data_IF_749300202459
#
_entry.id   IF_749300202459
#
_cell.length_a   1.000
_cell.length_b   1.000
_cell.length_c   1.000
_cell.angle_alpha   90.00
_cell.angle_beta   90.00
_cell.angle_gamma   90.00
#
_symmetry.space_group_name_H-M   'P 1'
#
loop_
_entity.id
_entity.type
_entity.pdbx_description
1 polymer ?
#
# COMPACT_ATOMS: atom_id res chain seq x y z
N UNK A 1 14.74 -96.20 -39.77
CA UNK A 1 14.51 -94.55 -40.19
C UNK A 1 13.33 -93.84 -38.72
N UNK A 2 14.20 -93.11 -38.05
CA UNK A 2 14.10 -92.82 -37.15
C UNK A 2 13.44 -91.13 -37.11
N UNK A 3 12.24 -90.94 -36.89
CA UNK A 3 11.61 -89.82 -37.06
C UNK A 3 12.65 -88.85 -35.75
N UNK A 4 12.87 -87.72 -35.92
CA UNK A 4 13.04 -86.63 -35.00
C UNK A 4 12.15 -85.45 -34.70
N UNK A 5 11.82 -85.24 -33.28
CA UNK A 5 10.97 -84.63 -33.22
C UNK A 5 11.60 -83.21 -32.92
N UNK A 6 10.94 -82.20 -33.05
CA UNK A 6 11.36 -81.12 -32.76
C UNK A 6 11.12 -80.13 -31.41
N UNK A 7 12.34 -79.90 -30.62
CA UNK A 7 11.92 -79.51 -29.00
C UNK A 7 11.53 -77.95 -29.58
N UNK A 8 10.19 -77.91 -28.49
CA UNK A 8 9.43 -76.63 -28.55
C UNK A 8 10.14 -75.62 -27.31
N UNK A 9 10.78 -74.45 -27.93
CA UNK A 9 11.66 -73.71 -26.82
C UNK A 9 10.19 -72.35 -26.53
N UNK A 10 9.91 -72.50 -25.36
CA UNK A 10 9.05 -72.56 -24.30
C UNK A 10 10.20 -70.85 -23.93
N UNK A 11 9.38 -69.28 -24.25
CA UNK A 11 10.38 -68.00 -24.39
C UNK A 11 9.03 -67.72 -22.83
N UNK A 12 9.75 -67.15 -21.86
CA UNK A 12 9.04 -66.88 -20.37
C UNK A 12 9.60 -65.44 -21.22
N UNK A 13 8.17 -64.50 -21.24
CA UNK A 13 8.09 -62.86 -20.98
C UNK A 13 7.94 -62.91 -19.69
N UNK A 14 9.23 -62.02 -19.38
CA UNK A 14 9.28 -61.34 -18.34
C UNK A 14 8.55 -59.97 -17.81
N UNK A 15 7.35 -59.91 -17.83
CA UNK A 15 6.72 -58.90 -17.22
C UNK A 15 7.29 -57.89 -16.49
N UNK A 16 7.90 -57.04 -16.46
CA UNK A 16 8.59 -55.32 -15.84
C UNK A 16 7.35 -54.99 -15.55
N UNK A 17 6.92 -55.01 -14.29
CA UNK A 17 5.47 -54.22 -13.77
C UNK A 17 6.60 -52.77 -13.13
N UNK A 18 6.65 -52.22 -13.61
CA UNK A 18 6.90 -50.23 -13.35
C UNK A 18 5.94 -50.17 -12.47
N UNK A 19 5.95 -50.40 -10.57
CA UNK A 19 5.11 -49.63 -9.57
C UNK A 19 5.70 -48.38 -9.99
N UNK A 20 4.46 -47.63 -10.92
CA UNK A 20 4.87 -46.37 -9.80
C UNK A 20 4.49 -45.71 -8.86
N UNK A 21 5.77 -45.51 -7.68
CA UNK A 21 5.28 -45.08 -6.36
C UNK A 21 4.51 -43.50 -6.68
N UNK A 22 3.65 -43.37 -6.41
CA UNK A 22 2.29 -41.86 -6.18
C UNK A 22 3.37 -41.53 -5.47
N UNK A 23 4.35 -40.30 -5.21
CA UNK A 23 4.76 -39.04 -4.13
C UNK A 23 3.60 -38.73 -3.75
N UNK A 24 2.31 -39.17 -3.13
CA UNK A 24 2.01 -38.14 -2.19
C UNK A 24 2.23 -36.39 -1.96
N UNK A 25 2.27 -35.64 -2.97
CA UNK A 25 2.35 -33.96 -2.87
C UNK A 25 1.45 -33.51 -1.69
N UNK A 26 1.84 -33.18 -0.23
CA UNK A 26 0.79 -32.55 0.38
C UNK A 26 0.29 -31.13 -0.30
N UNK A 27 -0.94 -31.07 -0.75
CA UNK A 27 -0.93 -29.68 -1.11
C UNK A 27 -0.18 -28.80 -0.63
N UNK A 28 0.27 -27.73 -1.69
CA UNK A 28 0.95 -26.72 -1.04
C UNK A 28 -0.29 -25.82 -0.19
N UNK A 29 -0.26 -25.27 0.97
CA UNK A 29 -0.99 -24.23 1.49
C UNK A 29 -1.36 -23.30 0.44
N UNK A 30 -2.90 -23.13 0.37
CA UNK A 30 -2.90 -21.97 -0.76
C UNK A 30 -2.43 -20.74 -0.15
N UNK A 31 -1.85 -20.17 -1.15
CA UNK A 31 -0.67 -18.76 -0.38
C UNK A 31 -1.72 -17.72 0.24
N UNK A 32 -1.38 -17.80 1.16
CA UNK A 32 -2.22 -16.38 1.96
C UNK A 32 -1.86 -15.01 1.42
N UNK A 33 -3.22 -15.32 0.93
CA UNK A 33 -3.14 -14.05 0.18
C UNK A 33 -3.03 -12.82 1.22
N UNK A 34 -1.79 -11.69 0.61
CA UNK A 34 -1.64 -10.48 1.48
C UNK A 34 -2.60 -10.04 2.18
N UNK A 35 -3.18 -9.89 2.95
CA UNK A 35 -4.13 -8.97 3.73
C UNK A 35 -3.78 -8.21 3.41
N UNK A 36 -4.57 -7.07 2.74
CA UNK A 36 -4.63 -5.65 2.52
C UNK A 36 -4.29 -5.11 3.98
N UNK A 37 -3.68 -4.48 4.66
CA UNK A 37 -3.28 -3.83 5.81
C UNK A 37 -4.87 -3.25 6.13
N UNK A 38 -5.37 -2.88 7.66
CA UNK A 38 -5.93 -2.03 7.96
C UNK A 38 -5.87 -0.70 7.67
N UNK A 39 -6.83 0.27 7.82
CA UNK A 39 -6.48 1.45 7.93
C UNK A 39 -5.46 1.85 8.20
N UNK A 40 -5.87 1.86 9.32
CA UNK A 40 -4.87 2.81 10.80
C UNK A 40 -3.47 1.99 11.14
N UNK A 41 -3.40 1.04 10.27
CA UNK A 41 -2.15 0.45 10.14
C UNK A 41 -1.59 0.70 8.58
N UNK A 42 -1.90 1.19 7.60
CA UNK A 42 -1.43 1.48 6.83
C UNK A 42 -1.21 2.86 6.60
N UNK A 43 -1.60 3.91 7.51
CA UNK A 43 -1.09 4.91 8.08
C UNK A 43 -0.20 5.21 9.14
N UNK A 44 -0.36 4.10 9.96
CA UNK A 44 0.97 4.26 10.67
C UNK A 44 2.14 3.98 10.03
N UNK A 45 2.22 2.76 9.18
CA UNK A 45 3.14 2.81 8.62
C UNK A 45 3.76 3.58 7.57
N UNK A 46 2.79 4.36 6.60
CA UNK A 46 3.19 5.49 6.71
C UNK A 46 4.16 6.84 7.39
N UNK A 47 3.32 7.09 7.88
CA UNK A 47 3.93 8.35 9.03
C UNK A 47 5.27 7.97 9.44
N UNK A 48 5.28 6.27 10.07
CA UNK A 48 6.77 6.09 10.51
C UNK A 48 8.20 6.36 9.25
N UNK A 49 7.54 5.75 7.93
CA UNK A 49 8.86 5.98 6.63
C UNK A 49 8.64 7.33 6.67
N UNK A 50 7.78 8.72 6.50
CA UNK A 50 7.62 9.63 6.26
C UNK A 50 8.28 10.49 7.39
N UNK A 51 8.50 10.00 8.67
CA UNK A 51 9.29 10.80 10.21
C UNK A 51 10.45 10.52 9.70
N UNK A 52 11.00 9.28 9.30
CA UNK A 52 12.06 8.53 9.11
C UNK A 52 12.85 9.14 8.01
N UNK A 53 12.34 9.80 7.25
CA UNK A 53 12.86 10.41 5.47
C UNK A 53 13.22 11.73 6.01
N UNK A 54 12.20 12.69 6.75
CA UNK A 54 12.13 14.32 7.19
C UNK A 54 13.62 14.05 8.51
N UNK A 55 13.25 12.76 9.51
CA UNK A 55 15.19 12.86 10.21
C UNK A 55 16.41 12.81 9.55
N UNK A 56 16.17 11.86 7.87
CA UNK A 56 17.55 12.17 7.34
C UNK A 56 17.79 13.08 6.05
N UNK A 57 16.10 13.93 6.20
CA UNK A 57 16.67 15.35 5.30
C UNK A 57 17.11 16.03 6.35
N UNK A 58 17.45 16.00 7.76
CA UNK A 58 17.80 17.29 8.30
C UNK A 58 16.68 17.80 9.36
N UNK A 59 15.33 17.64 9.13
CA UNK A 59 14.53 18.07 10.43
C UNK A 59 14.78 18.26 11.45
N UNK A 60 14.78 18.94 12.01
CA UNK A 60 15.11 19.08 13.51
C UNK A 60 13.87 18.38 14.89
N UNK A 61 12.57 18.55 14.47
CA UNK A 61 11.64 17.48 14.61
C UNK A 61 11.19 17.03 14.07
N UNK A 62 10.61 15.78 14.76
CA UNK A 62 9.29 15.19 13.58
C UNK A 62 7.91 15.92 13.55
N UNK A 63 7.13 15.59 12.46
CA UNK A 63 5.67 16.33 12.35
C UNK A 63 5.12 15.80 13.77
N UNK A 64 4.27 16.58 14.63
CA UNK A 64 3.29 16.34 15.42
C UNK A 64 2.45 15.98 15.02
N UNK A 65 1.47 15.13 15.14
CA UNK A 65 -0.08 14.53 14.76
C UNK A 65 -0.71 15.22 15.03
N UNK A 66 -1.81 15.65 14.36
CA UNK A 66 -3.48 16.54 15.09
C UNK A 66 -4.04 15.65 14.71
N UNK A 67 -5.28 14.99 15.34
CA UNK A 67 -6.74 14.64 15.00
C UNK A 67 -7.37 15.27 14.31
N UNK A 68 -7.48 17.28 14.03
CA UNK A 68 -8.30 17.92 13.84
C UNK A 68 -7.75 18.12 11.98
N UNK A 69 -6.68 17.73 12.35
CA UNK A 69 -6.12 18.03 10.59
C UNK A 69 -6.19 16.92 10.04
N UNK A 70 -6.18 16.12 10.47
CA UNK A 70 -6.17 14.29 10.13
C UNK A 70 -7.59 13.87 9.80
N UNK A 71 -8.62 14.74 10.72
CA UNK A 71 -10.30 14.73 10.13
C UNK A 71 -10.17 15.24 8.89
N UNK A 72 -9.59 16.48 8.77
CA UNK A 72 -9.73 17.67 7.35
C UNK A 72 -9.28 16.39 6.31
N UNK A 73 -8.30 15.88 6.07
CA UNK A 73 -7.74 14.59 5.47
C UNK A 73 -8.54 13.80 5.52
N UNK A 74 -9.25 13.04 6.07
CA UNK A 74 -9.81 11.72 6.10
C UNK A 74 -11.32 12.21 5.83
N UNK A 75 -11.92 13.39 5.44
CA UNK A 75 -13.27 13.82 4.79
C UNK A 75 -13.09 14.39 3.79
N UNK A 76 -11.39 14.74 3.21
CA UNK A 76 -11.42 14.38 1.89
C UNK A 76 -11.07 13.84 0.96
N UNK A 77 -11.01 12.60 1.54
CA UNK A 77 -10.48 11.30 1.19
C UNK A 77 -11.65 10.50 0.60
N UNK A 78 -12.51 11.05 1.44
CA UNK A 78 -14.24 10.28 2.00
C UNK A 78 -14.94 10.87 0.39
N UNK A 79 -14.75 12.51 0.41
CA UNK A 79 -15.27 13.33 -0.36
C UNK A 79 -15.16 12.88 -2.09
N UNK A 80 -13.20 12.74 -2.01
CA UNK A 80 -12.63 11.93 -3.65
C UNK A 80 -13.28 10.73 -3.97
N UNK A 81 -13.74 9.63 -3.11
CA UNK A 81 -14.02 8.11 -3.06
C UNK A 81 -15.78 8.51 -3.54
N UNK A 82 -16.14 8.87 -2.38
CA UNK A 82 -18.23 8.97 -2.85
C UNK A 82 -18.51 9.71 -4.00
N UNK A 83 -17.47 10.96 -4.58
CA UNK A 83 -17.84 11.90 -5.19
C UNK A 83 -17.70 11.59 -6.75
N UNK A 84 -16.16 10.56 -6.46
CA UNK A 84 -15.92 10.08 -8.06
C UNK A 84 -15.16 10.88 -8.65
N UNK A 85 -14.15 11.55 -7.74
CA UNK A 85 -12.81 12.74 -7.84
C UNK A 85 -11.48 12.49 -7.65
N UNK A 86 -10.67 13.36 -8.43
CA UNK A 86 -9.21 12.66 -7.95
C UNK A 86 -8.72 14.32 -8.01
N UNK A 87 -8.43 14.82 -7.05
CA UNK A 87 -7.96 16.35 -7.13
C UNK A 87 -7.68 17.34 -6.07
N UNK A 88 -7.50 18.11 -5.87
CA UNK A 88 -7.00 19.04 -4.32
C UNK A 88 -7.97 19.94 -4.25
N UNK A 89 -8.61 20.28 -5.38
CA UNK A 89 -10.00 21.38 -5.23
C UNK A 89 -10.92 20.36 -5.45
N UNK A 90 -11.68 20.29 -4.08
CA UNK A 90 -13.21 20.06 -4.48
C UNK A 90 -14.12 20.57 -5.46
N UNK A 91 -14.95 19.84 -5.92
CA UNK A 91 -16.08 20.35 -6.95
C UNK A 91 -17.06 21.38 -6.49
N UNK A 92 -16.63 21.50 -5.09
CA UNK A 92 -17.16 23.01 -4.64
C UNK A 92 -16.49 24.27 -4.47
N UNK A 93 -15.00 24.14 -5.48
CA UNK A 93 -14.08 24.67 -5.32
C UNK A 93 -13.82 24.80 -4.12
N UNK A 94 -13.08 24.04 -3.01
CA UNK A 94 -12.73 24.03 -1.84
C UNK A 94 -11.15 23.61 -2.08
N UNK A 95 -10.47 24.40 -1.15
CA UNK A 95 -9.09 24.35 -1.42
C UNK A 95 -8.45 23.66 -0.61
N UNK A 96 -7.14 23.09 -0.04
CA UNK A 96 -6.90 22.45 0.80
C UNK A 96 -6.76 23.66 2.32
N UNK A 97 -6.83 24.58 2.04
CA UNK A 97 -6.38 25.76 2.93
C UNK A 97 -7.70 26.05 3.37
N UNK A 98 -8.88 25.85 2.26
CA UNK A 98 -10.33 26.25 2.44
C UNK A 98 -11.02 25.68 3.57
N UNK A 99 -10.74 24.13 3.54
CA UNK A 99 -11.00 22.78 4.12
C UNK A 99 -10.56 23.45 5.54
N UNK A 100 -9.18 23.36 5.49
CA UNK A 100 -8.54 23.44 6.87
C UNK A 100 -8.98 24.12 7.57
N UNK A 101 -9.05 26.11 7.51
CA UNK A 101 -9.63 27.01 8.40
C UNK A 101 -10.94 27.17 7.85
N UNK A 102 -12.05 26.31 7.54
CA UNK A 102 -13.06 25.84 7.46
C UNK A 102 -13.91 24.82 8.83
N UNK A 103 -12.70 24.24 8.90
CA UNK A 103 -12.21 23.49 10.56
C UNK A 103 -12.19 23.92 11.82
N UNK A 104 -11.93 25.37 11.38
CA UNK A 104 -11.36 26.51 12.96
C UNK A 104 -10.18 25.99 12.64
N UNK A 105 -9.06 25.69 11.84
CA UNK A 105 -7.60 25.45 12.54
C UNK A 105 -6.69 26.96 11.63
N UNK A 106 -6.34 27.39 12.45
CA UNK A 106 -5.56 28.58 12.29
C UNK A 106 -4.12 28.07 12.11
N UNK A 107 -3.85 28.45 10.48
CA UNK A 107 -2.39 27.85 9.70
C UNK A 107 -1.73 29.38 9.00
N UNK A 108 -0.79 29.11 8.90
CA UNK A 108 0.39 30.09 8.26
C UNK A 108 0.70 29.48 6.84
N UNK A 109 0.69 28.10 6.79
CA UNK A 109 1.01 27.32 5.79
C UNK A 109 0.08 26.21 5.72
N UNK A 110 -0.31 25.90 4.30
CA UNK A 110 -0.97 24.23 4.27
C UNK A 110 -0.34 23.63 2.73
N UNK A 111 0.12 22.41 3.37
CA UNK A 111 0.34 21.53 1.77
C UNK A 111 -0.28 20.27 1.61
N UNK A 112 -0.58 19.93 0.71
CA UNK A 112 -1.38 18.46 0.77
C UNK A 112 -0.39 17.52 -0.38
N UNK A 113 -0.02 16.34 -0.25
CA UNK A 113 0.00 15.21 -1.00
C UNK A 113 -1.42 14.11 -1.25
N UNK A 114 -2.08 13.75 -2.11
CA UNK A 114 -3.35 13.01 -2.73
C UNK A 114 -2.51 11.35 -3.74
N UNK A 115 -3.21 10.79 -3.10
CA UNK A 115 -3.09 9.54 -4.18
C UNK A 115 -3.88 8.71 -4.61
N UNK A 116 -4.42 8.09 -5.44
CA UNK A 116 -5.15 6.58 -5.40
C UNK A 116 -4.77 5.38 -6.14
N UNK A 117 -4.54 4.32 -5.22
CA UNK A 117 -4.61 3.04 -5.85
C UNK A 117 -3.78 2.21 -5.01
N UNK A 118 -2.97 2.98 -3.87
CA UNK A 118 -1.69 2.65 -3.09
C UNK A 118 -2.51 1.90 -2.27
N UNK A 119 -2.02 0.48 -1.41
CA UNK A 119 -2.85 -0.20 -1.22
C UNK A 119 -2.47 -0.63 0.23
N UNK A 120 -0.70 0.15 0.91
CA UNK A 120 -0.07 0.32 1.54
C UNK A 120 0.80 1.53 2.28
N UNK A 121 0.98 1.82 3.28
CA UNK A 121 1.81 2.79 4.14
C UNK A 121 2.77 2.89 3.18
N UNK A 122 3.80 2.16 2.74
CA UNK A 122 4.59 2.08 2.39
C UNK A 122 4.97 2.23 0.84
N UNK A 123 3.73 1.88 -0.29
CA UNK A 123 3.33 2.42 -1.21
C UNK A 123 2.89 3.40 -1.52
N UNK A 124 2.01 3.94 -0.81
CA UNK A 124 2.05 5.70 -0.76
C UNK A 124 3.40 6.55 -0.34
N UNK A 125 4.12 6.29 0.31
CA UNK A 125 5.28 6.56 0.50
C UNK A 125 6.07 6.74 -0.74
N UNK A 126 6.53 5.38 -1.28
CA UNK A 126 7.30 5.50 -2.15
C UNK A 126 6.85 5.95 -3.38
N UNK A 127 5.51 6.54 -3.69
CA UNK A 127 4.79 7.22 -4.48
C UNK A 127 5.38 8.54 -4.42
N UNK A 128 5.11 9.18 -3.34
CA UNK A 128 5.31 10.45 -3.30
C UNK A 128 7.10 10.98 -3.17
N UNK A 129 7.19 9.69 -2.29
CA UNK A 129 8.88 10.10 -2.41
C UNK A 129 9.61 9.82 -4.26
N UNK A 130 9.14 9.50 -4.92
CA UNK A 130 9.29 9.41 -6.29
C UNK A 130 8.85 10.73 -6.92
N UNK A 131 8.11 11.49 -6.69
CA UNK A 131 7.39 12.37 -7.26
C UNK A 131 8.04 14.01 -6.79
N UNK A 132 9.13 14.86 -7.13
CA UNK A 132 9.47 16.21 -6.90
C UNK A 132 8.74 16.79 -5.97
N UNK A 133 7.48 17.21 -6.33
CA UNK A 133 6.00 17.92 -5.65
C UNK A 133 5.95 17.26 -4.43
N UNK A 134 5.50 16.09 -4.35
CA UNK A 134 4.76 15.44 -3.53
C UNK A 134 6.09 15.32 -2.33
N UNK A 135 7.29 14.56 -2.70
CA UNK A 135 8.79 15.07 -1.71
C UNK A 135 9.20 16.28 -1.01
N UNK A 136 8.77 17.46 -2.25
CA UNK A 136 9.33 18.31 -1.27
C UNK A 136 8.09 19.05 -0.09
N UNK A 137 7.09 18.46 -0.40
CA UNK A 137 6.08 19.13 0.46
C UNK A 137 6.23 18.31 2.21
N UNK A 138 6.48 16.71 2.07
CA UNK A 138 6.76 15.81 2.64
C UNK A 138 7.88 15.95 3.62
N UNK A 139 9.38 16.78 3.00
CA UNK A 139 10.50 16.88 3.78
C UNK A 139 10.82 18.37 3.67
N UNK A 140 9.28 19.21 3.59
CA UNK A 140 9.55 20.54 3.74
C UNK A 140 9.47 20.86 5.84
N UNK A 141 10.80 21.34 6.25
CA UNK A 141 10.87 21.42 7.59
C UNK A 141 9.80 22.57 8.19
N UNK A 142 9.64 23.45 7.57
CA UNK A 142 9.07 24.50 7.87
C UNK A 142 7.38 24.33 8.33
N UNK A 143 6.71 22.85 7.97
CA UNK A 143 5.82 22.30 8.70
C UNK A 143 5.97 21.48 9.51
N UNK A 144 5.30 21.61 10.43
CA UNK A 144 5.33 20.92 11.92
C UNK A 144 4.37 20.29 12.27
N UNK A 145 2.92 20.40 11.72
CA UNK A 145 1.88 19.22 12.34
C UNK A 145 1.42 18.82 10.90
N UNK A 146 1.23 17.50 11.27
CA UNK A 146 0.00 16.88 9.99
C UNK A 146 -0.84 15.83 10.79
N UNK A 147 -1.56 15.44 9.25
CA UNK A 147 -2.83 14.51 9.49
C UNK A 147 -2.91 13.99 7.95
N UNK A 148 -3.51 12.58 8.16
CA UNK A 148 -3.41 11.44 6.42
C UNK A 148 -4.79 11.19 7.19
N UNK A 149 -5.11 11.41 5.89
CA UNK A 149 -6.55 10.39 5.72
C UNK A 149 -6.80 9.20 4.25
N UNK A 150 -7.44 8.08 4.66
CA UNK A 150 -7.78 6.78 3.60
C UNK A 150 -9.01 6.80 3.84
N UNK A 151 -9.41 6.68 2.55
CA UNK A 151 -10.87 6.24 2.46
C UNK A 151 -10.92 4.91 1.47
N UNK A 152 -10.92 4.12 1.26
CA UNK A 152 -10.77 3.09 0.16
C UNK A 152 -9.40 3.13 -0.36
N UNK A 153 -9.17 3.47 -1.58
CA UNK A 153 -7.62 3.76 -2.38
C UNK A 153 -7.71 5.07 -2.63
N UNK A 154 -8.28 6.23 -1.86
CA UNK A 154 -8.07 7.42 -1.90
C UNK A 154 -7.11 8.06 -0.74
N UNK A 155 -5.93 8.66 -0.23
CA UNK A 155 -5.03 9.12 0.53
C UNK A 155 -4.94 10.24 0.67
N UNK A 156 -4.95 10.88 1.36
CA UNK A 156 -4.31 12.73 1.52
C UNK A 156 -3.79 12.52 2.64
N UNK A 157 -2.66 13.50 2.75
CA UNK A 157 -1.72 13.86 3.85
C UNK A 157 -1.65 15.16 3.90
N UNK A 158 -2.17 15.94 4.54
CA UNK A 158 -2.61 17.28 5.09
C UNK A 158 -0.99 17.58 5.99
N UNK A 159 -0.01 18.81 5.49
CA UNK A 159 1.00 19.33 6.50
C UNK A 159 1.09 20.71 6.66
N UNK A 160 0.77 21.01 7.89
CA UNK A 160 0.63 22.67 8.32
C UNK A 160 1.51 22.92 9.51
N UNK A 161 1.19 24.91 8.80
CA UNK A 161 1.87 25.59 10.25
C UNK A 161 1.20 25.91 11.01
N UNK A 162 1.02 25.93 11.93
CA UNK A 162 0.04 26.64 12.96
C UNK A 162 0.42 27.92 13.50
N UNK A 163 -0.41 28.78 13.27
CA UNK A 163 -0.18 30.34 13.63
C UNK A 163 0.14 30.45 14.91
#
# INVERSE_FOLDING_TARGET
MRRKSPAALAAALLLNACVVTATNVAPTPAGEALAVPDRDEAIDEFVALATRARADAGCAAPLIWRDDVAAVAQAHSEDMRRRGYFDHVTPDGLTPLDRVQGAGIAVWAVAENIALGQPTGASVYESWRGSSGHRRNMLNCEYTHHGVGLAGAHWTHLLVRPQ
#
